data_IF_272007539689
#
_entry.id   IF_272007539689
#
_cell.length_a   1.000
_cell.length_b   1.000
_cell.length_c   1.000
_cell.angle_alpha   90.00
_cell.angle_beta   90.00
_cell.angle_gamma   90.00
#
_symmetry.space_group_name_H-M   'P 1'
#
loop_
_entity.id
_entity.type
_entity.pdbx_description
1 polymer ?
#
# COMPACT_ATOMS: atom_id res chain seq x y z
N UNK A 1 -25.33 -2.71 -10.50
CA UNK A 1 -24.43 -2.11 -9.56
C UNK A 1 -24.72 -1.80 -8.00
N UNK A 2 -25.22 -0.51 -7.78
CA UNK A 2 -25.57 -0.01 -6.69
C UNK A 2 -25.90 -0.90 -5.50
N UNK A 3 -26.52 -2.03 -5.71
CA UNK A 3 -27.54 -2.59 -4.57
C UNK A 3 -26.54 -3.30 -3.95
N UNK A 4 -25.76 -3.66 -4.30
CA UNK A 4 -24.66 -4.51 -3.26
C UNK A 4 -23.80 -4.34 -2.01
N UNK A 5 -23.81 -3.89 -0.90
CA UNK A 5 -23.13 -3.42 0.16
C UNK A 5 -21.59 -4.06 -0.42
N UNK A 6 -21.48 -4.71 -0.33
CA UNK A 6 -20.14 -5.63 -0.23
C UNK A 6 -19.45 -5.00 -1.99
N UNK A 7 -20.16 -4.49 -3.53
CA UNK A 7 -19.40 -4.36 -3.86
C UNK A 7 -19.07 -2.40 -3.84
N UNK A 8 -19.73 -1.44 -3.14
CA UNK A 8 -19.36 -0.37 -2.81
C UNK A 8 -18.23 -0.80 -1.63
N UNK A 9 -18.68 -1.22 -0.76
CA UNK A 9 -17.09 -1.34 0.30
C UNK A 9 -15.73 -1.87 0.08
N UNK A 10 -16.37 -2.79 -1.46
CA UNK A 10 -14.65 -3.10 -2.20
C UNK A 10 -14.33 -2.08 -3.07
N UNK A 11 -15.02 -1.24 -3.97
CA UNK A 11 -14.46 -0.07 -4.62
C UNK A 11 -14.15 1.12 -4.07
N UNK A 12 -14.57 1.23 -2.76
CA UNK A 12 -14.80 2.33 -1.85
C UNK A 12 -13.05 2.43 -1.20
N UNK A 13 -12.82 0.78 -0.53
CA UNK A 13 -11.29 0.10 -0.54
C UNK A 13 -10.56 0.61 -1.60
N UNK A 14 -10.72 0.06 -2.59
CA UNK A 14 -9.59 0.19 -3.72
C UNK A 14 -9.93 1.84 -3.86
N UNK A 15 -10.46 2.53 -4.31
CA UNK A 15 -10.35 4.09 -3.81
C UNK A 15 -9.47 4.79 -2.86
N UNK A 16 -9.57 4.28 -1.83
CA UNK A 16 -9.38 4.93 -0.44
C UNK A 16 -7.70 4.47 -0.69
N UNK A 17 -7.12 3.15 -0.96
CA UNK A 17 -6.05 2.65 -1.29
C UNK A 17 -4.89 3.40 -2.41
N UNK A 18 -5.93 3.73 -3.54
CA UNK A 18 -5.34 4.76 -4.34
C UNK A 18 -5.04 5.95 -4.71
N UNK A 19 -5.81 6.48 -3.56
CA UNK A 19 -5.42 7.90 -2.93
C UNK A 19 -4.77 7.59 -1.66
N UNK A 20 -4.68 6.97 -0.84
CA UNK A 20 -2.83 6.92 -0.22
C UNK A 20 -2.02 6.47 -0.96
N UNK A 21 -2.06 5.65 -1.96
CA UNK A 21 -0.97 5.24 -2.64
C UNK A 21 -0.44 6.85 -3.38
N UNK A 22 -1.34 7.21 -4.41
CA UNK A 22 -0.88 8.40 -5.21
C UNK A 22 -0.26 9.57 -4.19
N UNK A 23 -1.09 9.76 -2.84
CA UNK A 23 -0.71 10.86 -2.35
C UNK A 23 0.71 10.67 -1.80
N UNK A 24 1.13 9.54 -1.25
CA UNK A 24 2.37 8.84 -0.30
C UNK A 24 3.57 9.21 -1.94
N UNK A 25 3.08 9.02 -2.83
CA UNK A 25 4.52 9.29 -4.54
C UNK A 25 4.54 11.25 -4.82
N UNK A 26 3.13 11.50 -4.61
CA UNK A 26 3.26 12.85 -4.61
C UNK A 26 4.10 13.86 -3.45
N UNK A 27 4.16 13.09 -2.50
CA UNK A 27 4.30 14.03 -0.98
C UNK A 27 5.62 13.75 -0.40
N UNK A 28 6.36 12.57 -1.06
CA UNK A 28 7.31 11.61 -0.35
C UNK A 28 8.50 12.67 -0.77
N UNK A 29 8.80 13.03 -2.49
CA UNK A 29 9.76 14.14 -2.81
C UNK A 29 9.80 15.25 -1.98
N UNK A 30 9.09 15.97 -2.06
CA UNK A 30 8.23 16.91 -1.63
C UNK A 30 8.54 17.41 0.50
N UNK A 31 8.24 16.31 0.86
CA UNK A 31 8.84 15.94 2.54
C UNK A 31 10.53 15.83 2.25
N UNK A 32 10.55 15.41 1.87
CA UNK A 32 12.63 14.54 1.61
C UNK A 32 13.24 15.40 1.08
N UNK A 33 13.12 16.60 0.34
CA UNK A 33 13.77 17.52 -0.33
C UNK A 33 13.87 18.34 0.76
N UNK A 34 13.57 18.32 2.22
CA UNK A 34 13.90 19.52 3.10
C UNK A 34 15.11 18.06 4.01
N UNK A 35 15.23 16.94 3.82
CA UNK A 35 16.33 16.31 4.54
C UNK A 35 17.55 16.34 3.97
N UNK A 36 18.30 16.94 5.02
CA UNK A 36 19.78 17.14 4.69
C UNK A 36 20.72 16.47 5.64
N UNK A 37 20.13 15.29 5.83
CA UNK A 37 21.25 14.45 6.84
C UNK A 37 21.87 13.50 5.99
N UNK A 38 23.24 12.45 6.93
CA UNK A 38 23.75 11.99 6.02
C UNK A 38 23.50 10.75 4.92
N UNK A 39 22.10 10.85 4.93
CA UNK A 39 21.52 9.77 4.10
C UNK A 39 20.71 10.43 2.80
N UNK A 40 21.27 11.48 2.55
CA UNK A 40 20.74 12.28 1.00
C UNK A 40 20.32 11.27 -0.13
N UNK A 41 21.35 10.32 -0.26
CA UNK A 41 21.47 9.38 -1.54
C UNK A 41 19.94 8.42 -1.18
N UNK A 42 19.35 8.17 0.23
CA UNK A 42 17.75 7.56 0.26
C UNK A 42 17.12 7.91 -0.13
N UNK A 43 17.30 9.62 0.10
CA UNK A 43 15.94 10.79 0.02
C UNK A 43 15.61 10.69 -1.48
N UNK A 44 16.64 11.01 -2.39
CA UNK A 44 16.75 11.13 -3.98
C UNK A 44 15.96 9.67 -4.27
N UNK A 45 17.00 8.60 -4.19
CA UNK A 45 16.29 7.49 -4.69
C UNK A 45 15.02 6.77 -3.74
N UNK A 46 14.47 7.17 -3.09
CA UNK A 46 13.24 7.34 -2.16
C UNK A 46 12.14 6.58 -3.00
N UNK A 47 11.83 7.05 -4.08
CA UNK A 47 10.98 6.45 -4.92
C UNK A 47 11.35 5.40 -5.59
N UNK A 48 12.21 4.96 -6.28
CA UNK A 48 12.79 3.65 -6.70
C UNK A 48 13.15 2.49 -5.66
N UNK A 49 13.64 3.32 -4.60
CA UNK A 49 13.57 2.20 -3.48
C UNK A 49 12.12 1.66 -3.12
N UNK A 50 11.65 2.77 -2.86
CA UNK A 50 9.77 2.50 -2.76
C UNK A 50 9.34 0.79 -4.24
N UNK A 51 9.60 1.70 -5.30
CA UNK A 51 9.41 0.57 -6.08
C UNK A 51 9.64 -0.87 -6.16
N UNK A 52 11.13 -1.16 -5.97
CA UNK A 52 11.81 -2.26 -5.67
C UNK A 52 11.13 -3.00 -4.63
N UNK A 53 11.11 -2.29 -3.14
CA UNK A 53 10.33 -2.95 -2.40
C UNK A 53 8.94 -2.87 -2.21
N UNK A 54 8.33 -2.33 -3.37
CA UNK A 54 7.16 -3.06 -3.53
C UNK A 54 7.14 -4.63 -4.72
N UNK A 55 8.05 -4.44 -5.28
CA UNK A 55 7.77 -5.37 -6.33
C UNK A 55 8.60 -6.47 -5.41
N UNK A 56 9.42 -6.35 -4.22
CA UNK A 56 9.68 -7.73 -3.08
C UNK A 56 8.40 -8.00 -2.14
N UNK A 57 7.19 -7.25 -1.76
CA UNK A 57 6.24 -7.43 -1.32
C UNK A 57 5.14 -8.13 -1.95
N UNK A 58 5.23 -8.14 -3.21
CA UNK A 58 4.53 -9.01 -3.92
C UNK A 58 4.52 -10.30 -3.91
N UNK A 59 5.87 -11.04 -3.84
CA UNK A 59 6.45 -12.09 -3.10
C UNK A 59 6.07 -12.85 -1.65
N UNK A 60 6.17 -11.98 -0.76
CA UNK A 60 6.21 -11.39 0.53
C UNK A 60 4.72 -12.58 0.30
N UNK A 61 3.70 -11.10 -0.37
CA UNK A 61 2.05 -10.91 -0.22
C UNK A 61 2.00 -12.41 -1.02
N UNK A 62 2.25 -13.17 -1.94
CA UNK A 62 1.57 -14.18 -2.41
C UNK A 62 1.94 -15.64 -1.94
N UNK A 63 2.90 -15.80 -0.84
CA UNK A 63 3.13 -16.81 -0.14
C UNK A 63 2.69 -16.69 0.95
N UNK A 64 2.15 -15.39 1.93
CA UNK A 64 1.17 -15.31 2.69
C UNK A 64 -0.40 -15.54 2.33
N UNK A 65 -0.62 -15.31 1.31
CA UNK A 65 -1.89 -15.29 0.75
C UNK A 65 -2.09 -16.95 -0.04
N UNK A 66 -1.33 -17.82 0.34
CA UNK A 66 -1.08 -19.14 -0.03
C UNK A 66 -1.25 -19.91 1.56
N UNK A 67 -0.83 -19.16 2.66
CA UNK A 67 -1.18 -19.85 3.94
C UNK A 67 -1.94 -19.66 4.48
N UNK A 68 -2.68 -18.08 4.90
CA UNK A 68 -3.43 -17.27 5.34
C UNK A 68 -4.69 -16.97 4.38
N UNK A 69 -5.70 -16.64 5.71
CA UNK A 69 -7.33 -15.99 4.89
C UNK A 69 -6.75 -14.67 4.40
N UNK A 70 -7.09 -13.94 3.05
CA UNK A 70 -7.14 -12.69 2.39
C UNK A 70 -7.47 -12.00 3.16
N UNK A 71 -8.89 -12.05 3.91
CA UNK A 71 -9.20 -11.26 4.84
C UNK A 71 -8.16 -10.74 6.21
N UNK A 72 -7.42 -11.85 6.66
CA UNK A 72 -6.40 -11.00 7.67
C UNK A 72 -5.09 -11.25 7.36
N UNK A 73 -4.97 -10.75 5.88
CA UNK A 73 -3.74 -10.37 4.93
C UNK A 73 -4.08 -9.36 4.36
N UNK A 74 -5.01 -8.82 3.89
CA UNK A 74 -5.28 -7.17 4.11
C UNK A 74 -5.55 -6.79 5.42
N UNK A 75 -6.14 -6.97 6.69
CA UNK A 75 -6.11 -6.18 7.46
C UNK A 75 -4.87 -6.11 8.09
N UNK A 76 -4.42 -7.11 8.22
CA UNK A 76 -2.79 -6.89 8.61
C UNK A 76 -1.36 -6.11 7.83
N UNK A 77 -2.08 -6.07 6.44
CA UNK A 77 -0.74 -5.16 5.61
C UNK A 77 -1.61 -3.70 5.51
N UNK A 78 -2.66 -3.18 5.84
CA UNK A 78 -3.52 -1.99 6.03
C UNK A 78 -2.77 -1.65 7.47
N UNK A 79 -3.10 -2.16 8.84
CA UNK A 79 -2.39 -1.86 9.84
C UNK A 79 -1.33 -1.60 9.97
N UNK A 80 -0.12 -2.69 9.02
CA UNK A 80 1.34 -2.27 8.78
C UNK A 80 1.47 -1.04 8.07
N UNK A 81 0.78 -0.79 7.36
CA UNK A 81 1.16 0.63 6.14
C UNK A 81 0.74 1.55 7.42
N UNK A 82 -0.45 1.93 8.23
CA UNK A 82 -1.18 2.75 9.02
C UNK A 82 -0.08 3.00 10.15
N UNK A 83 0.60 1.81 10.64
CA UNK A 83 2.02 1.79 11.82
C UNK A 83 3.00 2.54 11.05
N UNK A 84 3.48 2.45 10.26
CA UNK A 84 4.22 3.14 9.43
C UNK A 84 3.97 4.34 9.00
N UNK A 85 2.94 4.56 8.68
CA UNK A 85 2.64 6.36 8.37
C UNK A 85 2.47 7.00 9.84
N UNK A 86 1.72 6.68 10.62
CA UNK A 86 2.19 7.02 12.06
C UNK A 86 3.65 7.11 12.43
N UNK A 87 4.35 6.28 12.53
CA UNK A 87 5.86 6.58 12.93
C UNK A 87 6.42 7.39 12.02
N UNK A 88 6.08 7.41 10.67
CA UNK A 88 6.93 8.40 9.83
C UNK A 88 6.35 9.73 10.47
N UNK A 89 5.22 10.14 10.90
CA UNK A 89 4.51 11.78 11.34
C UNK A 89 5.21 11.88 12.92
N UNK A 90 4.85 10.91 13.39
CA UNK A 90 5.78 11.14 14.89
C UNK A 90 7.73 11.38 14.81
N UNK A 91 7.63 10.60 14.04
CA UNK A 91 9.45 10.55 14.22
C UNK A 91 10.00 11.04 13.40
N UNK A 92 9.41 12.14 12.56
CA UNK A 92 9.96 13.16 11.77
C UNK A 92 10.61 12.26 10.52
N UNK A 93 11.51 13.21 9.32
CA UNK A 93 12.36 13.18 8.40
C UNK A 93 13.08 12.32 8.42
N UNK A 94 13.85 11.85 9.77
CA UNK A 94 14.75 11.21 10.15
C UNK A 94 14.13 9.97 9.44
N UNK A 95 13.23 9.40 9.72
CA UNK A 95 12.85 8.16 10.30
C UNK A 95 11.34 7.98 8.95
N UNK A 96 11.12 8.82 8.39
CA UNK A 96 10.26 8.52 7.47
C UNK A 96 11.12 8.54 6.00
N UNK A 97 12.68 8.70 6.06
CA UNK A 97 13.43 8.33 4.93
C UNK A 97 13.12 6.54 4.24
N UNK A 98 13.11 6.15 5.90
CA UNK A 98 13.57 4.71 5.34
C UNK A 98 11.66 4.25 5.54
N UNK A 99 10.78 4.47 6.75
CA UNK A 99 9.62 4.10 6.75
C UNK A 99 8.77 4.29 5.67
N UNK A 100 9.20 5.44 4.58
CA UNK A 100 8.22 5.14 3.57
C UNK A 100 8.29 4.25 2.39
N UNK A 101 9.26 4.25 1.93
CA UNK A 101 10.02 3.25 1.13
C UNK A 101 9.73 1.94 1.80
N UNK A 102 10.03 1.61 3.13
CA UNK A 102 9.73 0.87 3.92
C UNK A 102 8.10 -0.41 3.30
N UNK A 103 7.16 0.93 3.91
CA UNK A 103 5.79 1.24 3.17
C UNK A 103 5.33 0.09 1.85
N UNK A 104 6.14 0.62 1.32
CA UNK A 104 6.04 0.28 0.10
C UNK A 104 5.47 -1.51 -0.64
N UNK A 105 6.34 -2.41 1.00
CA UNK A 105 6.23 -3.91 0.55
C UNK A 105 4.77 -4.01 1.24
N UNK A 106 4.25 -3.03 1.76
CA UNK A 106 3.30 -3.96 2.50
C UNK A 106 1.82 -3.24 1.24
N UNK A 107 2.02 -1.97 0.63
CA UNK A 107 0.81 -1.92 -0.11
C UNK A 107 0.93 -2.99 -1.78
N UNK A 108 1.61 -3.91 -1.91
CA UNK A 108 1.99 -4.44 -3.15
C UNK A 108 0.67 -5.63 -3.01
N UNK A 109 0.31 -5.68 -2.14
CA UNK A 109 0.04 -6.66 -1.63
C UNK A 109 -1.74 -6.60 -1.58
N UNK A 110 -2.44 -5.37 -1.79
CA UNK A 110 -3.74 -4.84 -1.47
C UNK A 110 -4.98 -5.02 -2.36
N UNK A 111 -4.31 -4.16 -4.17
CA UNK A 111 -4.77 -3.80 -4.64
C UNK A 111 -5.12 -4.94 -5.89
N UNK A 112 -4.25 -6.26 -5.58
CA UNK A 112 -4.20 -7.81 -6.64
C UNK A 112 -5.37 -8.68 -5.19
N UNK A 113 -5.72 -8.57 -4.30
CA UNK A 113 -6.08 -9.36 -3.52
C UNK A 113 -8.07 -8.59 -3.13
N UNK A 114 -7.76 -7.37 -3.20
CA UNK A 114 -9.24 -6.57 -3.12
C UNK A 114 -9.96 -6.69 -4.69
N UNK A 115 -8.93 -6.44 -5.71
CA UNK A 115 -9.74 -6.35 -7.33
C UNK A 115 -10.15 -8.20 -7.70
N UNK A 116 -9.18 -9.11 -7.25
CA UNK A 116 -9.52 -10.60 -7.19
C UNK A 116 -11.01 -11.16 -6.55
N UNK A 117 -10.71 -10.24 -5.22
CA UNK A 117 -12.20 -10.78 -4.61
C UNK A 117 -13.52 -9.92 -4.69
N UNK A 118 -13.03 -8.60 -5.38
CA UNK A 118 -14.15 -7.91 -5.88
C UNK A 118 -15.07 -8.47 -6.82
N UNK A 119 -14.11 -8.61 -7.68
CA UNK A 119 -14.81 -9.37 -9.50
C UNK A 119 -15.43 -10.59 -9.07
N UNK A 120 -15.00 -11.68 -7.87
CA UNK A 120 -15.31 -12.81 -7.15
C UNK A 120 -16.69 -12.73 -6.58
N UNK A 121 -17.05 -11.53 -5.93
CA UNK A 121 -18.53 -10.87 -5.65
C UNK A 121 -19.21 -10.26 -6.45
N UNK A 122 -19.63 -10.51 -7.88
CA UNK A 122 -19.97 -10.72 -8.92
C UNK A 122 -20.78 -11.57 -9.49
N UNK A 123 -22.03 -11.57 -9.55
CA UNK A 123 -23.23 -12.77 -10.32
C UNK A 123 -21.95 -12.49 -11.88
N UNK A 124 -21.62 -14.44 -11.46
CA UNK A 124 -21.11 -14.61 -13.23
C UNK A 124 -21.44 -14.32 -14.67
N UNK A 125 -22.61 -13.60 -14.07
CA UNK A 125 -23.49 -13.28 -15.41
C UNK A 125 -22.96 -11.57 -15.80
N UNK A 126 -22.18 -10.99 -15.04
CA UNK A 126 -21.36 -9.66 -15.01
C UNK A 126 -20.04 -9.59 -15.49
N UNK A 127 -19.30 -10.84 -15.85
CA UNK A 127 -17.85 -10.74 -16.08
C UNK A 127 -17.98 -10.28 -17.73
N UNK A 128 -18.08 -9.08 -18.27
CA UNK A 128 -17.77 -8.43 -19.25
C UNK A 128 -16.71 -8.15 -19.00
#
# INVERSE_FOLDING_TARGET
>A
MMKNPYALGFSAGIFLYVAVESGVYVWMPTLLSSYHGRLIWMANYAISIFFVLRAGGRFIGSWMLARLNWAAVVTVFSLAILVCFLIAILGGIGVAVFLLPLSGIFMSVLYPTLNSKGISCFRKQEHG
#
